data_IF_336430657495
#
_entry.id   IF_336430657495
#
_cell.length_a   1.000
_cell.length_b   1.000
_cell.length_c   1.000
_cell.angle_alpha   90.00
_cell.angle_beta   90.00
_cell.angle_gamma   90.00
#
_symmetry.space_group_name_H-M   'P 1'
#
loop_
_entity.id
_entity.type
_entity.pdbx_description
1 polymer ?
#
# COMPACT_ATOMS: atom_id res chain seq x y z
N UNK A 1 11.12 -14.84 28.18
CA UNK A 1 10.32 -15.50 26.28
C UNK A 1 11.65 -15.31 25.54
N UNK A 2 11.86 -16.67 25.51
CA UNK A 2 13.38 -16.62 25.08
C UNK A 2 12.89 -16.16 23.26
N UNK A 3 13.69 -15.10 22.35
CA UNK A 3 12.98 -15.28 21.04
C UNK A 3 14.97 -15.95 20.47
N UNK A 4 13.99 -16.53 20.01
CA UNK A 4 14.83 -18.15 19.15
C UNK A 4 14.95 -17.18 17.48
N UNK A 5 16.63 -17.22 17.03
CA UNK A 5 16.43 -16.72 15.77
C UNK A 5 15.58 -17.84 15.14
N UNK A 6 14.72 -17.02 14.23
CA UNK A 6 13.59 -17.38 13.02
C UNK A 6 13.62 -16.11 12.46
N UNK A 7 14.19 -16.25 11.14
CA UNK A 7 14.74 -14.95 10.29
C UNK A 7 13.34 -14.63 9.47
N UNK A 8 12.57 -15.09 9.83
CA UNK A 8 11.04 -15.34 9.05
C UNK A 8 9.81 -14.40 9.63
N UNK A 9 9.72 -13.33 9.82
CA UNK A 9 8.28 -12.61 9.92
C UNK A 9 7.14 -13.28 8.92
N UNK A 10 6.46 -14.24 9.20
CA UNK A 10 5.23 -14.27 8.33
C UNK A 10 4.05 -13.06 8.61
N UNK A 11 4.23 -12.19 7.93
CA UNK A 11 3.22 -11.05 8.05
C UNK A 11 1.91 -11.46 7.24
N UNK A 12 0.68 -11.58 8.19
CA UNK A 12 -0.43 -12.00 6.89
C UNK A 12 -1.21 -10.30 7.09
N UNK A 13 -0.86 -9.74 6.37
CA UNK A 13 -2.06 -8.44 6.41
C UNK A 13 -3.44 -8.47 6.44
N UNK A 14 -4.28 -9.40 5.98
CA UNK A 14 -5.52 -9.39 6.32
C UNK A 14 -5.58 -9.54 8.19
N UNK A 15 -4.41 -10.45 8.54
CA UNK A 15 -4.49 -10.55 10.42
C UNK A 15 -4.35 -9.50 10.47
N UNK A 16 -3.48 -8.73 10.17
CA UNK A 16 -2.79 -7.59 10.69
C UNK A 16 -4.19 -5.93 10.56
N UNK A 17 -4.70 -6.18 9.56
CA UNK A 17 -6.07 -5.21 9.18
C UNK A 17 -7.25 -5.92 10.14
N UNK A 18 -7.31 -7.01 10.43
CA UNK A 18 -8.48 -7.28 11.44
C UNK A 18 -8.33 -7.16 12.63
N UNK A 19 -6.71 -7.38 13.37
CA UNK A 19 -6.14 -6.98 14.81
C UNK A 19 -6.08 -5.24 14.80
N UNK A 20 -5.93 -4.31 14.03
CA UNK A 20 -6.09 -3.49 13.52
C UNK A 20 -7.93 -2.40 14.07
N UNK A 21 -8.36 -3.10 12.99
CA UNK A 21 -10.20 -3.08 13.53
C UNK A 21 -10.87 -3.46 14.74
N UNK A 22 -10.27 -4.67 15.28
CA UNK A 22 -10.87 -5.02 16.67
C UNK A 22 -10.14 -3.98 17.49
N UNK A 23 -8.77 -3.02 17.41
CA UNK A 23 -8.81 -2.23 18.27
C UNK A 23 -9.23 -0.49 17.87
N UNK A 24 -9.56 -0.28 16.86
CA UNK A 24 -10.39 0.88 16.15
C UNK A 24 -9.14 1.73 15.68
N UNK A 25 -8.04 0.66 15.17
CA UNK A 25 -6.89 1.50 14.78
C UNK A 25 -7.01 1.56 13.71
N UNK A 26 -6.88 2.68 12.73
CA UNK A 26 -6.87 3.17 11.72
C UNK A 26 -5.63 3.05 10.43
N UNK A 27 -5.88 1.76 9.64
CA UNK A 27 -4.75 1.31 8.63
C UNK A 27 -4.70 2.32 7.56
N UNK A 28 -3.24 2.29 7.27
CA UNK A 28 -3.26 2.61 5.92
C UNK A 28 -2.24 1.68 4.84
N UNK A 29 -2.52 1.18 3.68
CA UNK A 29 -1.69 0.37 3.01
C UNK A 29 -0.54 1.54 2.47
N UNK A 30 0.19 1.11 1.43
CA UNK A 30 1.14 1.57 0.42
C UNK A 30 0.49 2.33 -0.55
N UNK A 31 -0.68 1.65 -0.97
CA UNK A 31 -1.11 2.79 -1.88
C UNK A 31 -2.01 4.04 -1.29
N UNK A 32 -2.23 4.18 -0.29
CA UNK A 32 -2.86 4.98 0.66
C UNK A 32 -2.01 6.11 1.02
N UNK A 33 -0.75 5.95 1.06
CA UNK A 33 0.79 6.44 1.25
C UNK A 33 0.92 7.30 0.24
N UNK A 34 1.13 6.48 -1.00
CA UNK A 34 0.95 7.27 -2.02
C UNK A 34 0.42 8.42 -2.18
N UNK A 35 -1.04 8.47 -2.45
CA UNK A 35 -2.05 8.93 -2.47
C UNK A 35 -2.32 10.29 -1.43
N UNK A 36 -1.77 9.72 0.02
CA UNK A 36 -1.93 10.78 0.59
C UNK A 36 -0.42 11.76 0.71
N UNK A 37 0.76 11.28 -0.15
CA UNK A 37 1.97 11.68 -0.34
C UNK A 37 1.49 13.15 -1.53
N UNK A 38 0.93 12.40 -2.66
CA UNK A 38 -0.05 13.53 -3.82
C UNK A 38 -0.54 14.42 -3.23
N UNK A 39 -1.76 14.13 -2.59
CA UNK A 39 -2.65 15.32 -2.29
C UNK A 39 -1.83 16.61 -0.92
N UNK A 40 -0.73 15.76 -0.58
CA UNK A 40 0.05 17.22 0.31
C UNK A 40 1.03 17.43 -0.75
N UNK A 41 1.20 17.79 -1.97
CA UNK A 41 1.90 18.03 -3.22
C UNK A 41 3.19 17.75 -3.04
N UNK A 42 3.69 16.40 -2.18
CA UNK A 42 5.06 15.84 -2.09
C UNK A 42 5.27 15.33 -3.51
N UNK A 43 4.25 14.61 -3.91
CA UNK A 43 4.06 13.56 -5.49
C UNK A 43 3.83 14.72 -6.20
N UNK A 44 4.27 14.71 -7.75
CA UNK A 44 3.54 15.42 -8.70
C UNK A 44 2.39 14.19 -9.30
N UNK A 45 3.05 13.10 -9.40
CA UNK A 45 2.52 12.18 -10.19
C UNK A 45 2.52 11.01 -8.97
N UNK A 46 1.35 9.80 -8.84
CA UNK A 46 1.20 8.67 -8.25
C UNK A 46 1.75 7.31 -9.22
N UNK A 47 1.70 7.68 -10.43
CA UNK A 47 1.20 6.38 -11.68
C UNK A 47 2.93 5.90 -11.71
N UNK A 48 4.17 6.65 -11.97
CA UNK A 48 5.69 5.92 -11.46
C UNK A 48 5.90 5.54 -10.52
N UNK A 49 5.42 5.65 -9.03
CA UNK A 49 5.36 4.84 -7.78
C UNK A 49 4.53 3.54 -7.86
N UNK A 50 3.58 3.71 -8.34
CA UNK A 50 2.65 2.62 -8.89
C UNK A 50 3.41 1.45 -9.55
N UNK A 51 4.10 1.75 -10.36
CA UNK A 51 4.17 1.15 -11.49
C UNK A 51 5.74 0.12 -10.26
N UNK A 52 6.86 1.46 -9.86
CA UNK A 52 7.73 0.79 -8.50
C UNK A 52 7.56 -0.31 -8.10
N UNK A 53 6.24 0.11 -7.24
CA UNK A 53 5.93 -0.71 -6.56
C UNK A 53 5.48 -2.41 -6.84
N UNK A 54 4.82 -2.21 -8.41
CA UNK A 54 4.58 -3.36 -9.05
C UNK A 54 5.69 -4.38 -8.55
N UNK A 55 6.80 -3.43 -9.90
CA UNK A 55 7.83 -4.16 -10.06
C UNK A 55 8.82 -4.87 -9.17
N UNK A 56 8.45 -4.05 -7.74
CA UNK A 56 9.12 -4.37 -6.54
C UNK A 56 8.12 -6.01 -5.86
N UNK A 57 7.51 -6.21 -6.70
CA UNK A 57 6.55 -7.36 -6.20
C UNK A 57 5.17 -7.20 -5.20
N UNK A 58 4.95 -5.81 -5.32
CA UNK A 58 3.11 -6.09 -4.94
C UNK A 58 2.24 -6.38 -5.71
N UNK A 59 1.85 -7.79 -5.01
CA UNK A 59 0.47 -7.45 -5.54
C UNK A 59 -0.70 -7.37 -5.24
N UNK A 60 -0.85 -6.39 -6.77
CA UNK A 60 -2.39 -5.49 -6.67
C UNK A 60 -2.88 -5.94 -7.85
N UNK A 61 -4.38 -5.88 -7.96
CA UNK A 61 -5.14 -5.62 -9.39
C UNK A 61 -4.92 -4.88 -10.02
N UNK A 62 -4.88 -5.12 -11.61
CA UNK A 62 -4.57 -3.55 -12.79
C UNK A 62 -6.25 -2.86 -12.42
N UNK A 63 -7.00 -3.56 -12.30
CA UNK A 63 -8.44 -2.84 -12.26
C UNK A 63 -8.24 -1.85 -11.00
N UNK A 64 -7.82 -2.08 -9.46
CA UNK A 64 -7.49 -1.34 -8.50
C UNK A 64 -6.39 -0.45 -9.29
N UNK A 65 -5.15 -0.39 -9.45
CA UNK A 65 -4.38 0.75 -10.03
C UNK A 65 -5.29 1.49 -11.22
N UNK A 66 -5.86 1.24 -11.87
CA UNK A 66 -6.46 2.07 -12.96
C UNK A 66 -7.35 3.16 -11.79
N UNK A 67 -8.42 2.25 -11.05
CA UNK A 67 -9.59 2.74 -10.30
C UNK A 67 -8.66 4.30 -9.12
N UNK A 68 -7.21 3.84 -8.40
CA UNK A 68 -6.87 4.58 -8.08
C UNK A 68 -5.97 5.70 -8.64
N UNK A 69 -5.66 5.07 -9.87
CA UNK A 69 -4.79 6.15 -10.62
C UNK A 69 -5.96 7.55 -11.63
N UNK A 70 -7.31 6.80 -11.33
CA UNK A 70 -8.76 7.66 -12.07
C UNK A 70 -9.08 8.54 -11.11
N UNK A 71 -8.96 8.17 -9.71
CA UNK A 71 -8.89 8.88 -8.58
C UNK A 71 -8.46 10.18 -8.38
N UNK A 72 -7.36 10.48 -8.70
CA UNK A 72 -6.48 11.58 -8.47
C UNK A 72 -5.68 11.95 -10.10
N UNK A 73 -6.77 11.95 -11.02
CA UNK A 73 -6.84 12.26 -12.54
C UNK A 73 -5.32 11.73 -13.20
N UNK A 74 -4.91 10.49 -13.08
CA UNK A 74 -3.91 10.29 -13.47
C UNK A 74 -3.97 9.01 -14.58
N UNK A 75 -3.47 8.56 -15.26
CA UNK A 75 -3.59 6.84 -16.50
C UNK A 75 -2.26 6.49 -16.34
N UNK A 76 -1.83 5.53 -16.40
CA UNK A 76 -0.85 4.25 -16.88
C UNK A 76 -0.38 4.84 -18.44
N UNK A 77 0.30 5.66 -18.78
CA UNK A 77 0.81 5.78 -20.46
C UNK A 77 1.51 4.00 -20.49
#
# INVERSE_FOLDING_TARGET
>A
MFLHESDWILLNLIAARRCAATYNIPVIGSIGILLRAKRKGILENVAPWMMKLKAAGMYVDEMLIQKVLADVGEQVR
#
